data_IF_772366391324
#
_entry.id   IF_772366391324
#
_cell.length_a   1.000
_cell.length_b   1.000
_cell.length_c   1.000
_cell.angle_alpha   90.00
_cell.angle_beta   90.00
_cell.angle_gamma   90.00
#
_symmetry.space_group_name_H-M   'P 1'
#
loop_
_entity.id
_entity.type
_entity.pdbx_description
1 polymer ?
#
# COMPACT_ATOMS: atom_id res chain seq x y z
N UNK A 1 21.91 17.44 37.69
CA UNK A 1 21.31 16.47 38.93
C UNK A 1 19.96 16.34 38.03
N UNK A 2 19.30 15.03 37.65
CA UNK A 2 18.16 14.54 37.04
C UNK A 2 16.74 15.22 36.75
N UNK A 3 16.34 15.82 35.32
CA UNK A 3 15.21 15.76 34.78
C UNK A 3 14.77 14.01 34.47
N UNK A 4 13.69 14.10 34.06
CA UNK A 4 12.78 12.95 33.45
C UNK A 4 12.22 11.65 34.39
N UNK A 5 11.38 12.10 34.78
CA UNK A 5 9.98 10.90 35.09
C UNK A 5 9.11 11.25 33.55
N UNK A 6 8.83 10.32 32.93
CA UNK A 6 7.99 10.70 32.21
C UNK A 6 7.25 9.20 32.05
N UNK A 7 6.15 8.93 31.69
CA UNK A 7 5.55 7.28 31.87
C UNK A 7 5.51 6.61 30.62
N UNK A 8 6.17 7.38 29.69
CA UNK A 8 5.52 7.04 28.27
C UNK A 8 6.41 6.13 27.50
N UNK A 9 7.57 5.19 28.36
CA UNK A 9 8.20 4.08 27.46
C UNK A 9 7.86 2.90 28.13
N UNK A 10 6.58 2.22 28.40
CA UNK A 10 6.32 1.13 28.74
C UNK A 10 5.13 0.74 28.13
N UNK A 11 4.54 1.54 27.09
CA UNK A 11 3.57 0.92 26.10
C UNK A 11 4.12 0.60 24.62
N UNK A 12 5.26 0.12 23.96
CA UNK A 12 5.58 -0.39 22.92
C UNK A 12 6.24 -1.59 23.22
N UNK A 13 5.71 -2.52 23.94
CA UNK A 13 6.03 -4.18 24.30
C UNK A 13 5.26 -4.84 24.60
N UNK A 14 3.64 -4.23 24.07
CA UNK A 14 2.43 -5.40 24.49
C UNK A 14 1.89 -5.60 23.56
N UNK A 15 2.33 -5.82 22.62
CA UNK A 15 1.58 -6.73 21.50
C UNK A 15 2.39 -7.28 20.11
N UNK A 16 3.24 -8.45 20.51
CA UNK A 16 3.85 -9.03 20.02
C UNK A 16 4.24 -10.71 20.46
N UNK A 17 3.12 -11.38 20.70
CA UNK A 17 2.80 -12.31 21.47
C UNK A 17 1.45 -12.77 21.47
N UNK A 18 1.50 -13.61 20.40
CA UNK A 18 0.50 -14.66 20.63
C UNK A 18 -0.49 -15.53 18.96
N UNK A 19 0.04 -16.30 18.28
CA UNK A 19 -0.26 -17.30 17.66
C UNK A 19 -0.12 -18.04 17.31
N UNK A 20 0.91 -19.12 18.14
CA UNK A 20 1.31 -20.49 18.29
C UNK A 20 0.88 -21.43 18.32
N UNK A 21 -0.37 -21.83 16.95
CA UNK A 21 -0.85 -22.72 16.87
C UNK A 21 -0.87 -23.57 15.64
N UNK A 22 -0.77 -24.94 16.26
CA UNK A 22 0.25 -26.39 15.59
C UNK A 22 -1.07 -25.93 14.45
N UNK A 23 -0.80 -26.12 12.62
CA UNK A 23 -1.66 -25.44 12.13
C UNK A 23 -0.64 -26.06 10.28
N UNK A 24 -1.53 -27.04 9.51
CA UNK A 24 -0.79 -27.16 8.10
C UNK A 24 -0.57 -25.59 7.81
N UNK A 25 1.35 -25.84 7.73
CA UNK A 25 1.67 -24.15 7.70
C UNK A 25 1.01 -24.15 5.98
N UNK A 26 -0.08 -22.79 6.07
CA UNK A 26 -0.65 -22.40 5.45
C UNK A 26 0.96 -20.51 5.15
N UNK A 27 1.84 -21.42 4.09
CA UNK A 27 3.09 -20.00 3.51
C UNK A 27 2.09 -18.79 3.08
N UNK A 28 2.09 -18.00 4.26
CA UNK A 28 1.52 -16.73 4.36
C UNK A 28 2.16 -15.13 4.57
N UNK A 29 2.76 -14.44 3.89
CA UNK A 29 3.54 -13.27 3.83
C UNK A 29 2.52 -12.14 4.26
N UNK A 30 3.03 -11.89 5.10
CA UNK A 30 2.89 -10.09 5.59
C UNK A 30 3.42 -9.59 5.64
N UNK A 31 3.61 -8.41 4.43
CA UNK A 31 4.75 -6.88 4.30
C UNK A 31 4.13 -5.78 4.51
N UNK A 32 4.71 -4.77 5.43
CA UNK A 32 4.31 -3.78 5.67
C UNK A 32 5.77 -2.59 5.25
N UNK A 33 5.18 -1.67 4.78
CA UNK A 33 6.45 -0.99 4.43
C UNK A 33 5.88 0.66 4.21
N UNK A 34 6.98 1.55 5.25
CA UNK A 34 6.42 2.95 4.84
C UNK A 34 8.18 3.84 4.12
N UNK A 35 7.57 4.45 3.02
CA UNK A 35 8.78 5.24 2.13
C UNK A 35 8.14 6.50 2.31
N UNK A 36 9.26 7.41 2.63
CA UNK A 36 9.20 8.79 3.04
C UNK A 36 10.56 9.16 3.00
N UNK A 37 10.40 10.63 2.29
CA UNK A 37 11.68 12.11 1.71
C UNK A 37 12.37 12.32 3.02
N UNK A 38 11.43 12.38 4.69
CA UNK A 38 12.17 13.10 5.84
C UNK A 38 13.53 12.47 5.80
N UNK A 39 14.01 10.93 5.47
CA UNK A 39 15.68 11.02 6.05
C UNK A 39 16.33 11.83 5.02
N UNK A 40 16.05 12.60 3.72
CA UNK A 40 17.12 13.37 3.17
C UNK A 40 16.82 15.00 3.10
N UNK A 41 15.54 15.19 4.28
CA UNK A 41 15.58 16.51 4.51
C UNK A 41 15.20 17.26 3.18
N UNK A 42 14.74 16.39 2.17
CA UNK A 42 14.19 16.93 0.81
C UNK A 42 12.36 16.77 0.86
N UNK A 43 12.00 16.93 1.43
CA UNK A 43 10.06 17.23 1.50
C UNK A 43 9.73 17.95 0.18
N UNK A 44 9.42 17.11 -1.17
CA UNK A 44 8.13 17.55 -2.24
C UNK A 44 9.35 17.49 -3.33
N UNK A 45 8.38 18.46 -4.12
CA UNK A 45 9.15 17.97 -5.49
C UNK A 45 8.82 17.14 -6.75
N UNK A 46 7.58 16.13 -6.01
CA UNK A 46 7.21 15.06 -7.14
C UNK A 46 6.57 14.02 -5.83
N UNK A 47 6.96 12.89 -6.04
CA UNK A 47 6.88 11.77 -5.26
C UNK A 47 7.31 12.13 -3.71
N UNK A 48 6.11 11.79 -2.27
CA UNK A 48 6.30 12.62 -1.11
C UNK A 48 6.95 11.09 -0.13
N UNK A 49 5.85 11.14 -0.47
CA UNK A 49 5.25 9.43 0.71
C UNK A 49 4.28 8.47 0.31
N UNK A 50 4.84 7.14 0.87
CA UNK A 50 3.77 5.98 0.62
C UNK A 50 3.75 5.02 1.34
N UNK A 51 2.81 4.25 1.60
CA UNK A 51 2.51 3.54 2.84
C UNK A 51 2.05 2.41 2.43
N UNK A 52 2.15 1.22 2.38
CA UNK A 52 2.08 0.01 2.00
C UNK A 52 1.92 -1.31 2.83
N UNK A 53 0.66 -1.96 2.68
CA UNK A 53 0.39 -3.20 3.38
C UNK A 53 0.32 -3.92 2.06
N UNK A 54 0.39 -5.07 2.53
CA UNK A 54 0.10 -6.76 1.54
C UNK A 54 0.12 -7.53 2.71
N UNK A 55 -0.91 -8.94 2.25
CA UNK A 55 -1.17 -10.15 2.18
C UNK A 55 -1.03 -10.88 0.86
N UNK A 56 -0.05 -11.89 1.28
CA UNK A 56 -0.05 -12.60 0.40
C UNK A 56 0.45 -14.47 0.65
N UNK A 57 -0.13 -14.99 -0.26
CA UNK A 57 -0.90 -16.06 -0.08
C UNK A 57 -0.29 -17.32 -1.33
N UNK A 58 1.08 -18.13 -0.62
CA UNK A 58 1.44 -19.28 -1.37
C UNK A 58 0.89 -19.99 -1.74
N UNK A 59 0.70 -21.24 -2.86
CA UNK A 59 0.59 -22.49 -2.91
C UNK A 59 1.40 -23.16 -1.82
N UNK A 60 0.69 -24.16 -0.70
CA UNK A 60 1.81 -25.01 -0.40
C UNK A 60 2.18 -26.36 -0.69
N UNK A 61 3.30 -26.87 0.03
CA UNK A 61 3.88 -28.26 -1.12
C UNK A 61 2.55 -29.00 -1.04
N UNK A 62 2.03 -30.07 -2.05
CA UNK A 62 1.31 -30.72 -1.96
C UNK A 62 -0.35 -30.11 -2.45
N UNK A 63 -0.25 -28.74 -1.96
CA UNK A 63 -1.60 -28.03 -3.10
C UNK A 63 -1.51 -27.97 -3.99
N UNK A 64 -3.23 -28.13 -4.75
CA UNK A 64 -3.36 -27.56 -6.33
C UNK A 64 -3.01 -26.41 -6.68
N UNK A 65 -2.96 -25.75 -5.69
CA UNK A 65 -3.17 -24.33 -5.71
C UNK A 65 -3.92 -23.15 -5.02
N UNK A 66 -3.85 -21.99 -4.69
CA UNK A 66 -4.49 -21.19 -3.62
C UNK A 66 -6.00 -20.79 -4.13
N UNK A 67 -6.96 -20.28 -3.38
CA UNK A 67 -8.58 -19.96 -3.69
C UNK A 67 -8.38 -18.66 -4.54
N UNK A 68 -8.92 -18.95 -5.76
CA UNK A 68 -9.13 -17.86 -6.35
C UNK A 68 -9.87 -16.32 -5.92
N UNK A 69 -9.25 -15.19 -5.88
CA UNK A 69 -10.27 -14.38 -5.56
C UNK A 69 -11.02 -13.76 -6.59
N UNK A 70 -12.37 -13.49 -5.61
CA UNK A 70 -14.04 -13.75 -6.17
C UNK A 70 -13.64 -13.12 -7.35
N UNK A 71 -12.87 -11.78 -7.58
CA UNK A 71 -13.38 -11.08 -8.83
C UNK A 71 -12.80 -11.52 -9.91
N UNK A 72 -11.72 -12.99 -9.78
CA UNK A 72 -11.19 -13.25 -10.98
C UNK A 72 -11.88 -14.79 -11.51
N UNK A 73 -12.44 -15.54 -10.45
CA UNK A 73 -13.16 -16.59 -10.70
C UNK A 73 -14.52 -16.66 -11.48
N UNK A 74 -14.95 -15.90 -12.13
CA UNK A 74 -15.39 -16.06 -13.68
C UNK A 74 -15.10 -16.38 -14.67
N UNK A 75 -13.27 -15.42 -14.70
CA UNK A 75 -12.76 -14.80 -15.65
C UNK A 75 -11.96 -16.72 -15.88
N UNK A 76 -11.43 -17.45 -14.28
CA UNK A 76 -10.22 -18.46 -14.60
C UNK A 76 -11.32 -19.54 -15.01
N UNK A 77 -12.34 -19.44 -14.25
CA UNK A 77 -13.59 -20.69 -15.08
C UNK A 77 -14.29 -20.84 -16.21
N UNK A 78 -13.99 -19.44 -17.14
CA UNK A 78 -14.40 -19.09 -18.96
C UNK A 78 -13.12 -19.95 -19.53
N UNK A 79 -12.01 -19.13 -18.97
CA UNK A 79 -10.68 -19.61 -19.53
C UNK A 79 -9.80 -20.94 -19.07
N UNK A 80 -10.91 -21.83 -18.19
CA UNK A 80 -10.23 -22.64 -17.96
C UNK A 80 -8.87 -22.76 -17.04
N UNK A 81 -8.80 -22.10 -16.19
CA UNK A 81 -7.50 -21.63 -15.59
C UNK A 81 -7.29 -22.35 -14.78
N UNK A 82 -5.66 -22.97 -14.62
CA UNK A 82 -5.81 -24.30 -13.20
C UNK A 82 -5.73 -22.81 -11.59
N UNK A 83 -6.02 -23.56 -10.43
CA UNK A 83 -5.84 -22.86 -9.31
C UNK A 83 -4.66 -21.96 -9.23
N UNK A 84 -4.70 -19.63 -8.72
CA UNK A 84 -3.41 -19.47 -9.07
C UNK A 84 -2.31 -20.31 -7.70
N UNK A 85 -0.97 -19.79 -8.36
CA UNK A 85 0.21 -20.74 -7.25
C UNK A 85 0.02 -19.50 -6.30
N UNK A 86 -0.49 -18.11 -6.43
CA UNK A 86 -0.03 -17.28 -5.13
C UNK A 86 -1.21 -16.08 -5.40
N UNK A 87 -2.05 -15.46 -4.27
CA UNK A 87 -2.80 -14.54 -4.10
C UNK A 87 -2.41 -13.61 -3.37
N UNK A 88 -2.51 -12.21 -3.59
CA UNK A 88 -2.49 -11.31 -2.74
C UNK A 88 -3.22 -10.53 -2.62
N UNK A 89 -3.60 -9.76 -1.42
CA UNK A 89 -4.59 -8.84 -1.29
C UNK A 89 -3.72 -7.36 -0.80
N UNK A 90 -3.10 -6.21 -1.20
CA UNK A 90 -2.66 -5.13 -1.16
C UNK A 90 -3.11 -3.82 -0.67
N UNK A 91 -2.90 -2.51 0.16
CA UNK A 91 -3.80 -1.42 0.37
C UNK A 91 -2.18 -0.67 0.55
N UNK A 92 -2.40 0.64 -0.51
CA UNK A 92 -1.56 1.57 -0.97
C UNK A 92 -1.99 2.81 -0.55
N UNK A 93 -1.37 3.91 0.32
CA UNK A 93 -1.24 5.26 -0.08
C UNK A 93 -0.65 5.99 -0.43
N UNK A 94 -0.64 6.88 -1.23
CA UNK A 94 0.70 7.25 -2.47
C UNK A 94 0.14 9.33 -2.26
N UNK A 95 1.83 9.87 -1.81
CA UNK A 95 1.49 11.16 -1.97
C UNK A 95 2.35 11.67 -2.35
N UNK A 96 1.81 12.85 -3.69
CA UNK A 96 2.85 13.83 -3.97
C UNK A 96 2.30 15.34 -3.45
N UNK A 97 3.34 15.61 -3.69
CA UNK A 97 3.51 17.50 -3.22
C UNK A 97 4.46 18.37 -3.43
N UNK A 98 4.32 19.65 -3.93
CA UNK A 98 4.90 20.13 -4.52
C UNK A 98 6.24 20.87 -3.59
N UNK A 99 7.30 21.13 -3.94
CA UNK A 99 9.15 21.12 -3.41
C UNK A 99 8.23 22.41 -2.16
N UNK A 100 7.78 23.38 -2.22
CA UNK A 100 7.33 24.36 -1.72
C UNK A 100 5.99 24.05 -1.00
N UNK A 101 5.82 22.90 -0.31
CA UNK A 101 4.79 22.65 0.70
C UNK A 101 4.35 23.64 1.84
N UNK A 102 5.05 24.36 2.27
CA UNK A 102 4.69 25.06 3.29
C UNK A 102 3.50 26.37 2.26
N UNK A 103 3.70 26.39 1.11
CA UNK A 103 2.41 27.66 0.78
C UNK A 103 1.19 27.01 0.55
N UNK A 104 0.03 27.49 1.22
CA UNK A 104 -1.33 27.88 0.88
C UNK A 104 -1.18 27.31 -0.77
N UNK A 105 -0.82 28.16 -1.40
CA UNK A 105 -1.25 27.87 -3.15
C UNK A 105 0.53 27.28 -3.80
N UNK A 106 -0.11 26.17 -4.60
CA UNK A 106 1.12 25.56 -4.93
C UNK A 106 1.68 26.80 -5.97
N UNK A 107 3.07 26.69 -6.63
CA UNK A 107 3.15 27.34 -7.54
C UNK A 107 2.14 26.43 -8.82
N UNK A 108 1.91 26.91 -9.69
CA UNK A 108 0.95 26.50 -11.17
C UNK A 108 1.92 24.97 -11.34
N UNK A 109 3.17 25.61 -11.59
CA UNK A 109 4.51 24.59 -12.89
C UNK A 109 5.33 23.85 -11.60
N UNK A 110 4.36 23.57 -10.35
CA UNK A 110 5.12 22.30 -9.28
C UNK A 110 4.22 21.27 -9.80
N UNK A 111 4.56 20.31 -8.67
CA UNK A 111 3.55 19.01 -8.73
C UNK A 111 2.72 19.28 -7.86
N UNK A 112 1.22 18.93 -8.54
CA UNK A 112 0.07 19.35 -7.41
C UNK A 112 -0.10 18.59 -6.35
N UNK A 113 -0.83 18.92 -5.26
CA UNK A 113 -0.84 18.14 -4.31
C UNK A 113 -1.91 16.75 -4.38
N UNK A 114 -1.59 15.97 -4.72
CA UNK A 114 -2.02 15.15 -4.58
C UNK A 114 -2.20 13.30 -4.04
N UNK A 115 -2.75 13.12 -3.86
CA UNK A 115 -3.16 11.40 -2.29
C UNK A 115 -4.05 10.39 -3.56
N UNK A 116 -3.56 8.86 -3.05
CA UNK A 116 -4.25 8.11 -3.78
C UNK A 116 -4.41 6.94 -2.48
N UNK A 117 -5.40 6.26 -2.41
CA UNK A 117 -5.56 5.40 -1.79
C UNK A 117 -6.52 4.35 -2.36
N UNK A 118 -5.39 3.00 -2.53
CA UNK A 118 -5.91 2.03 -3.41
C UNK A 118 -5.74 0.65 -2.76
N UNK A 119 -6.41 -0.31 -3.09
CA UNK A 119 -6.66 -1.66 -2.85
C UNK A 119 -6.31 -2.32 -4.31
N UNK A 120 -5.53 -3.13 -3.68
CA UNK A 120 -5.19 -4.04 -5.21
C UNK A 120 -5.23 -5.28 -4.77
N UNK A 121 -6.01 -6.57 -5.61
CA UNK A 121 -5.80 -8.26 -5.52
C UNK A 121 -5.18 -8.32 -6.90
N UNK A 122 -4.45 -9.35 -6.34
CA UNK A 122 -3.65 -10.27 -8.02
C UNK A 122 -3.43 -11.60 -7.50
N UNK A 123 -3.46 -12.35 -8.72
CA UNK A 123 -3.26 -13.34 -8.48
C UNK A 123 -2.22 -13.51 -10.05
N UNK A 124 -1.29 -15.22 -9.31
CA UNK A 124 -0.52 -15.60 -10.49
C UNK A 124 -0.90 -17.19 -10.68
N UNK A 125 -1.11 -17.97 -11.55
CA UNK A 125 -1.55 -18.88 -12.41
C UNK A 125 0.09 -19.45 -13.08
N UNK A 126 0.70 -20.37 -12.46
CA UNK A 126 2.18 -20.69 -12.84
C UNK A 126 1.92 -21.98 -13.12
N UNK A 127 2.16 -22.58 -14.88
CA UNK A 127 2.39 -23.72 -15.50
C UNK A 127 4.22 -24.04 -15.53
N UNK A 128 4.75 -25.14 -16.21
CA UNK A 128 5.86 -25.01 -16.48
C UNK A 128 6.75 -24.20 -17.19
N UNK A 129 6.64 -23.61 -18.31
CA UNK A 129 6.81 -22.57 -18.80
C UNK A 129 6.54 -21.15 -18.89
N UNK A 130 5.62 -21.31 -18.40
CA UNK A 130 4.72 -20.08 -18.39
C UNK A 130 3.67 -19.50 -17.03
N UNK A 131 3.56 -17.73 -16.67
CA UNK A 131 3.36 -17.22 -15.62
C UNK A 131 2.04 -15.89 -16.35
N UNK A 132 1.24 -16.35 -15.54
CA UNK A 132 -0.05 -15.69 -15.93
C UNK A 132 -0.47 -15.20 -14.47
N UNK A 133 -0.50 -13.16 -14.91
CA UNK A 133 -0.45 -12.65 -13.51
C UNK A 133 -1.78 -12.10 -14.01
N UNK A 134 -3.22 -12.06 -13.21
CA UNK A 134 -4.13 -11.35 -13.12
C UNK A 134 -4.56 -10.06 -12.09
N UNK A 135 -4.26 -8.79 -11.78
CA UNK A 135 -4.31 -7.84 -11.09
C UNK A 135 -5.79 -7.43 -11.47
N UNK A 136 -6.61 -6.57 -10.22
CA UNK A 136 -7.26 -5.66 -10.32
C UNK A 136 -6.69 -4.43 -9.15
N UNK A 137 -7.25 -3.34 -9.13
CA UNK A 137 -7.22 -2.25 -8.54
C UNK A 137 -8.15 -1.53 -8.38
N UNK A 138 -8.64 -0.87 -6.67
CA UNK A 138 -9.79 0.21 -6.70
C UNK A 138 -9.51 0.95 -5.87
N UNK A 139 -9.18 1.90 -6.23
CA UNK A 139 -9.01 3.19 -5.29
C UNK A 139 -10.02 4.33 -5.52
N UNK A 140 -9.16 5.36 -5.03
CA UNK A 140 -9.82 6.98 -4.69
C UNK A 140 -8.42 7.72 -5.31
N UNK A 141 -8.37 8.58 -6.05
CA UNK A 141 -7.23 9.84 -6.07
C UNK A 141 -7.93 10.88 -5.50
N UNK A 142 -7.41 11.86 -4.63
CA UNK A 142 -8.19 13.41 -3.92
C UNK A 142 -8.36 13.56 -2.58
N UNK A 143 -9.26 13.92 -2.14
CA UNK A 143 -9.21 14.26 -0.67
C UNK A 143 -9.23 12.58 0.11
N UNK A 144 -10.56 11.91 -0.27
CA UNK A 144 -11.07 10.96 -0.18
C UNK A 144 -9.76 9.83 0.26
N UNK A 145 -8.61 9.98 -0.43
CA UNK A 145 -7.66 8.98 0.12
C UNK A 145 -6.83 9.13 1.05
N UNK A 146 -7.41 10.42 1.86
CA UNK A 146 -6.87 10.82 3.51
C UNK A 146 -5.36 10.73 3.69
N UNK A 147 -4.52 11.09 2.47
CA UNK A 147 -3.26 11.65 2.12
C UNK A 147 -3.01 13.19 3.29
N UNK A 148 -4.07 13.76 2.87
CA UNK A 148 -3.48 15.60 3.94
C UNK A 148 -3.03 14.66 5.53
N UNK A 149 -4.35 13.77 6.04
CA UNK A 149 -4.64 13.56 7.04
C UNK A 149 -3.21 12.74 7.83
N UNK A 150 -2.90 11.49 6.16
CA UNK A 150 -1.76 10.98 7.62
C UNK A 150 -0.60 11.91 7.26
N UNK A 151 0.12 12.62 6.05
CA UNK A 151 1.23 13.64 5.91
C UNK A 151 1.05 14.50 7.57
N UNK A 152 -0.54 15.30 7.40
CA UNK A 152 -0.02 16.00 8.83
C UNK A 152 0.05 15.57 10.35
N UNK A 153 -0.19 14.02 10.19
CA UNK A 153 -0.06 13.25 10.99
C UNK A 153 1.38 13.16 11.54
N UNK A 154 2.00 12.58 10.46
CA UNK A 154 3.52 12.57 10.48
C UNK A 154 4.15 13.40 10.99
N UNK A 155 4.13 14.80 10.07
CA UNK A 155 4.73 16.11 10.60
C UNK A 155 4.76 16.41 12.05
N UNK A 156 3.17 16.34 12.30
CA UNK A 156 3.45 16.76 14.26
C UNK A 156 3.93 15.54 15.07
N UNK A 157 4.09 14.49 14.68
CA UNK A 157 4.52 13.60 15.36
C UNK A 157 6.35 13.65 15.18
N UNK A 158 7.08 13.51 13.94
CA UNK A 158 8.22 14.44 13.42
C UNK A 158 8.95 15.53 13.84
N UNK A 159 7.93 16.57 14.28
CA UNK A 159 8.27 17.75 14.18
C UNK A 159 8.45 18.93 12.79
N UNK A 160 8.31 18.42 11.74
CA UNK A 160 8.61 18.76 10.50
C UNK A 160 7.92 20.09 10.08
N UNK A 161 8.06 21.00 9.15
CA UNK A 161 7.17 21.97 8.54
C UNK A 161 6.16 21.54 8.28
N UNK A 162 4.85 22.28 8.39
CA UNK A 162 3.50 21.60 8.47
C UNK A 162 2.88 22.29 6.34
N UNK A 163 2.42 21.22 6.13
CA UNK A 163 1.82 21.38 4.52
C UNK A 163 0.81 21.57 4.70
N UNK A 164 0.99 23.17 4.00
CA UNK A 164 -0.55 24.14 4.01
C UNK A 164 -1.35 24.05 2.64
N UNK A 165 -0.89 23.84 1.64
CA UNK A 165 -1.52 23.23 0.50
C UNK A 165 -2.78 22.57 0.02
N UNK A 166 -2.42 21.77 1.42
CA UNK A 166 -3.34 20.14 0.62
C UNK A 166 -5.05 20.76 0.30
N UNK A 167 -5.49 22.10 0.80
CA UNK A 167 -6.75 22.53 0.63
C UNK A 167 -7.28 22.60 -1.12
N UNK A 168 -6.05 23.02 -1.84
CA UNK A 168 -5.78 22.86 -3.20
C UNK A 168 -5.74 21.57 -3.85
N UNK A 169 -5.59 20.49 -3.61
CA UNK A 169 -5.57 19.26 -3.98
C UNK A 169 -7.00 18.91 -5.31
N UNK A 170 -7.07 18.08 -5.57
CA UNK A 170 -7.86 17.66 -7.15
C UNK A 170 -9.37 17.03 -6.43
N UNK A 171 -10.59 17.14 -6.48
CA UNK A 171 -11.64 16.64 -6.37
C UNK A 171 -11.85 14.82 -6.42
N UNK A 172 -12.66 14.16 -5.36
CA UNK A 172 -12.00 12.91 -5.54
C UNK A 172 -12.47 12.37 -7.02
N UNK A 173 -11.63 11.40 -7.16
CA UNK A 173 -11.97 10.62 -8.40
C UNK A 173 -11.83 8.98 -8.38
N UNK A 174 -12.68 8.02 -8.92
CA UNK A 174 -12.34 6.81 -8.74
C UNK A 174 -10.66 6.07 -8.95
N UNK A 175 -10.42 5.47 -9.03
CA UNK A 175 -9.16 4.79 -9.75
C UNK A 175 -10.03 3.32 -10.08
N UNK A 176 -10.45 2.82 -11.41
CA UNK A 176 -9.99 1.34 -11.43
C UNK A 176 -8.65 1.11 -12.36
N UNK A 177 -7.98 0.21 -11.98
CA UNK A 177 -7.01 -0.68 -12.20
C UNK A 177 -7.04 -2.24 -12.81
N UNK A 178 -6.63 -2.57 -14.73
CA UNK A 178 -7.13 -4.50 -14.98
C UNK A 178 -5.63 -3.92 -15.48
N UNK A 179 -5.01 -4.98 -14.46
CA UNK A 179 -3.88 -5.86 -15.32
C UNK A 179 -3.95 -7.55 -15.64
N UNK A 180 -3.49 -7.50 -17.29
CA UNK A 180 -3.28 -9.29 -17.21
C UNK A 180 -1.66 -8.87 -18.06
N UNK A 181 -0.82 -9.72 -17.31
CA UNK A 181 0.51 -10.03 -18.02
C UNK A 181 1.03 -11.81 -17.88
N UNK A 182 1.72 -12.11 -18.81
CA UNK A 182 2.33 -13.24 -19.33
C UNK A 182 3.71 -13.29 -19.20
N UNK A 183 4.43 -13.78 -18.48
CA UNK A 183 6.19 -14.63 -18.66
C UNK A 183 6.60 -15.91 -19.13
N UNK A 184 7.40 -16.10 -20.02
CA UNK A 184 7.67 -16.80 -20.78
C UNK A 184 9.10 -17.39 -19.64
N UNK A 185 8.90 -19.11 -19.54
CA UNK A 185 10.56 -18.92 -19.05
C UNK A 185 11.41 -20.15 -19.97
#
# INVERSE_FOLDING_TARGET
>A
MNPLRSPFHRLLLATLLATAGMAHAEQGIASFSIQNDFFLKSDGGGYTSGLFGAHLRLASAGEAGVEPIWAFKPLGNWLGLAKPALASVSLKQLMTTPKEFTLPVPEPDDSPYSGLLALRFAQVHARENVADLFALELGVVGRGSGAAQTQRFVHRVTGSRRPEGWDSQARNRALIGLEAYRAWR
#
